data_IF_564691558400
#
_entry.id   IF_564691558400
#
_cell.length_a   1.000
_cell.length_b   1.000
_cell.length_c   1.000
_cell.angle_alpha   90.00
_cell.angle_beta   90.00
_cell.angle_gamma   90.00
#
_symmetry.space_group_name_H-M   'P 1'
#
loop_
_entity.id
_entity.type
_entity.pdbx_description
1 polymer ?
#
# COMPACT_ATOMS: atom_id res chain seq x y z
N UNK A 1 -20.00 -11.12 0.93
CA UNK A 1 -18.73 -10.49 1.65
C UNK A 1 -17.76 -11.03 2.34
N UNK A 2 -16.10 -11.09 1.84
CA UNK A 2 -15.40 -11.15 2.83
C UNK A 2 -14.83 -10.56 3.43
N UNK A 3 -14.34 -10.76 4.49
CA UNK A 3 -13.85 -9.48 5.42
C UNK A 3 -12.54 -9.44 5.20
N UNK A 4 -11.76 -7.78 5.43
CA UNK A 4 -10.43 -7.40 5.13
C UNK A 4 -9.74 -8.54 5.83
N UNK A 5 -9.91 -9.30 7.37
CA UNK A 5 -9.05 -9.62 7.71
C UNK A 5 -8.97 -11.24 6.76
N UNK A 6 -9.87 -11.76 6.73
CA UNK A 6 -10.01 -12.78 6.02
C UNK A 6 -9.12 -12.84 4.62
N UNK A 7 -9.36 -11.23 4.04
CA UNK A 7 -8.56 -11.52 2.82
C UNK A 7 -7.05 -11.27 2.88
N UNK A 8 -6.77 -10.46 3.92
CA UNK A 8 -5.52 -10.22 4.05
C UNK A 8 -4.43 -11.86 4.95
N UNK A 9 -5.06 -12.41 6.07
CA UNK A 9 -4.43 -13.17 6.14
C UNK A 9 -4.93 -14.67 4.77
N UNK A 10 -5.54 -14.43 4.28
CA UNK A 10 -5.43 -15.96 3.01
C UNK A 10 -4.37 -15.31 2.05
N UNK A 11 -4.28 -14.21 1.64
CA UNK A 11 -2.56 -13.55 0.94
C UNK A 11 -1.14 -14.10 1.64
N UNK A 12 -1.07 -13.93 2.82
CA UNK A 12 -0.12 -13.82 3.98
C UNK A 12 0.31 -15.58 4.14
N UNK A 13 -0.57 -15.84 4.02
CA UNK A 13 -0.94 -17.76 3.91
C UNK A 13 -0.48 -18.36 2.54
N UNK A 14 -0.70 -18.14 1.51
CA UNK A 14 -0.32 -18.58 0.16
C UNK A 14 1.03 -18.73 0.32
N UNK A 15 1.43 -19.91 -0.53
CA UNK A 15 2.75 -20.01 -0.69
C UNK A 15 3.34 -19.13 -1.69
N UNK A 16 2.17 -18.09 -2.40
CA UNK A 16 2.85 -17.25 -3.63
C UNK A 16 1.82 -15.42 -3.41
N UNK A 17 2.36 -15.12 -1.73
CA UNK A 17 1.87 -14.09 -1.21
C UNK A 17 1.18 -12.51 -2.36
N UNK A 18 2.06 -12.60 -3.59
CA UNK A 18 2.25 -11.58 -4.51
C UNK A 18 1.40 -11.84 -5.40
N UNK A 19 0.99 -12.95 -5.84
CA UNK A 19 0.48 -13.53 -6.95
C UNK A 19 -1.03 -13.29 -6.05
N UNK A 20 -1.12 -14.02 -4.86
CA UNK A 20 -2.89 -13.74 -4.17
C UNK A 20 -2.88 -12.72 -3.96
N UNK A 21 -1.81 -11.70 -3.66
CA UNK A 21 -2.58 -10.09 -3.68
C UNK A 21 -2.71 -9.37 -4.82
N UNK A 22 -2.25 -10.01 -5.95
CA UNK A 22 -2.82 -9.47 -7.20
C UNK A 22 -4.67 -9.63 -7.71
N UNK A 23 -4.33 -11.22 -7.79
CA UNK A 23 -5.56 -11.66 -7.29
C UNK A 23 -7.17 -11.45 -6.74
N UNK A 24 -6.57 -10.77 -5.33
CA UNK A 24 -7.08 -10.56 -4.41
C UNK A 24 -7.61 -8.51 -5.05
N UNK A 25 -6.76 -8.04 -5.48
CA UNK A 25 -6.65 -6.54 -6.18
C UNK A 25 -7.46 -6.18 -6.94
N UNK A 26 -8.33 -5.16 -6.86
CA UNK A 26 -9.54 -4.42 -7.41
C UNK A 26 -8.99 -4.65 -9.01
N UNK A 27 -9.92 -5.58 -9.89
CA UNK A 27 -9.80 -5.48 -11.35
C UNK A 27 -9.72 -4.19 -12.31
N UNK A 28 -10.79 -3.29 -12.08
CA UNK A 28 -10.46 -1.94 -12.26
C UNK A 28 -9.56 -1.43 -12.57
N UNK A 29 -7.96 -1.77 -11.64
CA UNK A 29 -7.25 -1.08 -11.33
C UNK A 29 -6.39 -1.26 -12.59
N UNK A 30 -6.72 -2.38 -13.58
CA UNK A 30 -6.02 -3.36 -14.57
C UNK A 30 -4.50 -3.45 -14.07
N UNK A 31 -3.91 -3.68 -13.42
CA UNK A 31 -2.46 -4.04 -12.70
C UNK A 31 -1.59 -2.27 -12.92
N UNK A 32 -2.19 -1.38 -13.21
CA UNK A 32 -1.53 0.52 -13.33
C UNK A 32 -1.39 0.52 -11.66
N UNK A 33 -1.01 -0.20 -11.07
CA UNK A 33 0.26 0.28 -9.58
C UNK A 33 1.37 -0.19 -9.52
N UNK A 34 2.41 0.22 -8.79
CA UNK A 34 3.39 -0.58 -8.06
C UNK A 34 3.16 -1.60 -7.44
N UNK A 35 3.37 -2.79 -7.59
CA UNK A 35 3.40 -4.07 -7.46
C UNK A 35 4.19 -3.95 -5.72
N UNK A 36 4.87 -3.61 -5.77
CA UNK A 36 6.15 -3.35 -4.37
C UNK A 36 5.12 -3.01 -3.27
N UNK A 37 4.57 -1.61 -4.00
CA UNK A 37 4.21 -0.43 -3.09
C UNK A 37 3.21 -0.87 -2.36
N UNK A 38 1.87 -1.82 -3.35
CA UNK A 38 0.88 -2.55 -3.17
C UNK A 38 0.84 -3.35 -2.15
N UNK A 39 2.38 -4.69 -2.23
CA UNK A 39 2.30 -5.52 -1.05
C UNK A 39 2.84 -4.53 0.29
N UNK A 40 3.73 -4.02 0.29
CA UNK A 40 4.03 -2.78 1.51
C UNK A 40 2.75 -2.29 2.50
N UNK A 41 1.87 -2.30 1.15
CA UNK A 41 0.02 -1.35 2.08
C UNK A 41 -0.34 -2.89 2.26
N UNK A 42 -0.28 -3.88 1.96
CA UNK A 42 -0.72 -5.19 2.65
C UNK A 42 -0.21 -5.48 3.80
N UNK A 43 1.02 -4.88 3.69
CA UNK A 43 2.26 -5.65 5.44
C UNK A 43 1.74 -4.61 6.44
N UNK A 44 1.44 -3.51 5.68
CA UNK A 44 0.96 -2.66 6.55
C UNK A 44 -0.21 -2.77 7.13
N UNK A 45 -1.73 -3.04 6.27
CA UNK A 45 -2.83 -3.41 6.60
C UNK A 45 -3.16 -5.12 7.39
N UNK A 46 -1.95 -5.74 7.21
CA UNK A 46 -1.57 -6.88 8.09
C UNK A 46 -1.38 -6.60 9.46
N UNK A 47 -0.63 -5.63 9.67
CA UNK A 47 0.15 -5.26 10.97
C UNK A 47 -1.07 -4.46 11.63
N UNK A 48 -1.42 -3.87 10.97
CA UNK A 48 -2.90 -3.00 11.69
C UNK A 48 -4.22 -4.22 12.15
N UNK A 49 -4.25 -5.08 11.66
CA UNK A 49 -5.03 -6.22 12.17
C UNK A 49 -4.59 -7.32 13.04
N UNK A 50 -3.20 -7.34 13.67
CA UNK A 50 -2.60 -7.76 14.72
C UNK A 50 -3.85 -8.54 15.57
N UNK A 51 -3.92 -9.29 16.03
CA UNK A 51 -4.86 -10.54 17.33
C UNK A 51 -4.63 -9.31 18.62
N UNK A 52 -3.51 -9.58 18.86
CA UNK A 52 -2.81 -8.54 20.28
C UNK A 52 -3.12 -7.37 20.02
N UNK A 53 -3.97 -6.64 20.64
CA UNK A 53 -3.84 -4.82 20.80
C UNK A 53 -2.55 -4.50 20.68
N UNK A 54 -1.61 -4.99 21.63
CA UNK A 54 -0.19 -4.41 22.14
C UNK A 54 0.94 -4.41 20.68
N UNK A 55 0.22 -5.45 19.94
CA UNK A 55 1.25 -5.86 18.44
C UNK A 55 0.76 -4.16 17.43
N UNK A 56 -0.14 -4.30 17.86
CA UNK A 56 -0.94 -3.03 16.77
C UNK A 56 0.14 -2.13 16.70
N UNK A 57 0.72 -1.32 15.49
CA UNK A 57 1.38 -0.38 15.49
C UNK A 57 0.84 1.10 15.93
N UNK A 58 1.24 2.14 16.27
CA UNK A 58 1.18 3.26 16.58
C UNK A 58 0.23 3.96 15.07
N UNK A 59 -0.76 5.26 14.91
CA UNK A 59 -0.94 5.95 14.17
C UNK A 59 0.15 6.47 13.63
N UNK A 60 1.11 6.89 14.60
CA UNK A 60 2.21 7.95 13.39
C UNK A 60 3.18 7.22 12.68
N UNK A 61 3.24 5.68 13.06
CA UNK A 61 4.50 5.25 12.61
C UNK A 61 3.29 4.42 11.20
N UNK A 62 2.24 4.10 10.96
CA UNK A 62 1.13 3.79 10.02
C UNK A 62 1.35 5.38 9.05
N UNK A 63 0.67 6.52 9.60
CA UNK A 63 0.74 7.55 8.77
C UNK A 63 2.41 8.32 8.00
N UNK A 64 3.57 7.71 8.92
CA UNK A 64 4.98 7.87 8.08
C UNK A 64 4.88 6.81 6.83
N UNK A 65 4.67 5.74 7.18
CA UNK A 65 5.37 4.45 5.74
C UNK A 65 3.98 4.52 5.19
N UNK A 66 2.86 5.12 5.30
CA UNK A 66 1.92 5.57 3.63
C UNK A 66 2.28 6.40 3.11
N UNK A 67 3.14 7.30 3.94
CA UNK A 67 3.83 8.67 3.29
C UNK A 67 4.80 8.18 1.95
N UNK A 68 5.78 7.73 2.42
CA UNK A 68 6.59 6.81 2.04
C UNK A 68 5.58 6.16 0.80
N UNK A 69 4.83 5.16 0.80
CA UNK A 69 4.03 4.37 -0.30
C UNK A 69 3.86 5.78 -1.34
N UNK A 70 3.20 6.67 -0.48
CA UNK A 70 2.40 7.37 -1.41
C UNK A 70 3.23 8.09 -2.63
N UNK A 71 4.74 8.58 -1.35
CA UNK A 71 5.69 9.34 -2.63
C UNK A 71 6.41 8.26 -3.62
N UNK A 72 6.56 7.39 -3.63
CA UNK A 72 7.07 5.96 -4.21
C UNK A 72 6.34 5.78 -5.14
N UNK A 73 4.54 6.29 -4.86
CA UNK A 73 3.62 5.63 -6.26
C UNK A 73 3.64 7.06 -7.63
N UNK A 74 4.01 8.38 -6.28
CA UNK A 74 4.09 9.35 -7.60
C UNK A 74 5.54 9.51 -8.75
N UNK A 75 6.28 8.84 -7.79
CA UNK A 75 7.95 8.42 -8.38
C UNK A 75 7.49 7.24 -9.50
N UNK A 76 6.70 6.25 -9.49
CA UNK A 76 6.43 5.46 -10.53
C UNK A 76 5.71 5.91 -11.44
N UNK A 77 4.62 7.03 -11.18
CA UNK A 77 3.67 7.26 -12.01
C UNK A 77 4.85 8.45 -12.86
N UNK A 78 5.71 9.12 -12.14
CA UNK A 78 6.77 9.84 -12.99
C UNK A 78 7.78 8.98 -14.39
N UNK A 79 7.69 7.78 -13.65
CA UNK A 79 8.58 6.87 -14.22
C UNK A 79 7.92 6.32 -15.82
N UNK A 80 6.74 6.09 -16.07
CA UNK A 80 6.01 5.86 -16.99
C UNK A 80 5.74 6.32 -18.04
N UNK A 81 6.08 8.32 -17.89
CA UNK A 81 6.08 9.44 -19.03
C UNK A 81 4.67 9.70 -19.06
N UNK A 82 3.82 9.87 -17.73
CA UNK A 82 2.96 10.35 -17.44
C UNK A 82 2.68 11.36 -17.51
N UNK A 83 1.28 12.10 -18.39
CA UNK A 83 0.89 13.24 -18.52
C UNK A 83 0.69 14.37 -17.29
N UNK A 84 0.45 13.67 -16.26
CA UNK A 84 0.10 14.17 -15.27
C UNK A 84 0.78 15.52 -13.98
N UNK A 85 0.42 16.68 -14.23
CA UNK A 85 0.69 17.69 -13.65
C UNK A 85 0.87 18.00 -12.19
N UNK A 86 0.81 16.94 -11.75
CA UNK A 86 0.73 17.03 -9.83
C UNK A 86 1.97 17.06 -9.28
N UNK A 87 3.63 17.45 -10.00
CA UNK A 87 4.08 17.00 -9.50
C UNK A 87 4.77 18.67 -8.68
N UNK A 88 3.83 19.56 -8.05
CA UNK A 88 4.12 20.74 -7.40
C UNK A 88 3.46 21.06 -5.97
N UNK A 89 2.99 19.77 -5.73
CA UNK A 89 2.39 20.08 -4.17
C UNK A 89 3.16 19.17 -3.04
N UNK A 90 3.85 18.58 -3.29
CA UNK A 90 4.15 17.02 -2.09
C UNK A 90 5.57 17.99 -1.49
N UNK A 91 6.50 18.93 -2.12
CA UNK A 91 7.70 19.11 -1.61
C UNK A 91 7.36 20.59 -0.69
N UNK A 92 6.13 20.44 -0.24
CA UNK A 92 5.79 21.67 0.31
C UNK A 92 5.78 21.13 1.87
N UNK A 93 5.45 20.24 2.85
CA UNK A 93 4.96 19.78 3.64
C UNK A 93 7.19 19.57 4.44
N UNK A 94 7.59 19.97 4.00
CA UNK A 94 9.66 19.67 4.33
C UNK A 94 10.04 20.28 4.72
N UNK A 95 9.07 21.85 5.30
CA UNK A 95 9.69 23.09 5.34
C UNK A 95 9.02 24.29 5.82
N UNK A 96 8.57 23.89 6.61
CA UNK A 96 8.27 24.77 8.55
C UNK A 96 8.14 24.27 9.44
#
# INVERSE_FOLDING_TARGET
MKSLISVIKKVFQDDHPEAALEAATDGNLRSNYPMEDMFKMAEIAEWCMSEEAVERPEMREIVAMLSQIATSSIEWEATLGGDSQVFSGVFQFSGR
#
